data_IF_702499972341
#
_entry.id   IF_702499972341
#
_cell.length_a   1.000
_cell.length_b   1.000
_cell.length_c   1.000
_cell.angle_alpha   90.00
_cell.angle_beta   90.00
_cell.angle_gamma   90.00
#
_symmetry.space_group_name_H-M   'P 1'
#
loop_
_entity.id
_entity.type
_entity.pdbx_description
1 polymer ?
#
# COMPACT_ATOMS: atom_id res chain seq x y z
N UNK A 1 28.64 -6.28 24.26
CA UNK A 1 28.22 -4.96 23.14
C UNK A 1 27.79 -5.84 21.41
N UNK A 2 26.89 -6.46 21.49
CA UNK A 2 26.17 -6.48 20.28
C UNK A 2 25.50 -5.41 19.68
N UNK A 3 26.54 -4.67 19.38
CA UNK A 3 25.57 -3.25 17.78
C UNK A 3 26.06 -4.66 16.39
N UNK A 4 24.75 -5.56 16.72
CA UNK A 4 24.43 -5.82 15.46
C UNK A 4 24.29 -4.83 14.13
N UNK A 5 25.07 -4.60 13.43
CA UNK A 5 24.63 -4.18 12.21
C UNK A 5 23.72 -3.46 11.37
N UNK A 6 23.05 -3.06 11.69
CA UNK A 6 21.88 -2.44 11.18
C UNK A 6 22.41 -2.15 9.29
N UNK A 7 22.44 -3.57 9.08
CA UNK A 7 22.31 -2.92 7.26
C UNK A 7 20.85 -2.41 6.82
N UNK A 8 20.84 -1.35 5.99
CA UNK A 8 20.10 -0.65 5.18
C UNK A 8 19.15 -1.57 4.56
N UNK A 9 17.77 -2.39 4.65
CA UNK A 9 17.28 -2.63 3.54
C UNK A 9 17.90 -2.53 2.57
N UNK A 10 18.54 -3.63 1.58
CA UNK A 10 18.82 -3.25 0.53
C UNK A 10 17.30 -3.18 -0.78
N UNK A 11 16.65 -2.19 -0.62
CA UNK A 11 15.27 -2.04 -1.49
C UNK A 11 15.50 -2.60 -2.69
N UNK A 12 15.95 -1.84 -3.45
CA UNK A 12 16.95 -2.38 -4.93
C UNK A 12 16.93 -3.74 -5.39
N UNK A 13 17.50 -4.78 -4.18
CA UNK A 13 18.07 -5.65 -4.62
C UNK A 13 16.54 -6.41 -3.80
N UNK A 14 15.85 -6.14 -3.21
CA UNK A 14 14.65 -6.90 -2.94
C UNK A 14 13.65 -6.59 -4.65
N UNK A 15 13.47 -5.39 -4.96
CA UNK A 15 12.57 -5.13 -6.04
C UNK A 15 13.01 -6.30 -7.23
N UNK A 16 13.97 -6.50 -7.30
CA UNK A 16 15.00 -6.86 -8.24
C UNK A 16 15.11 -8.38 -8.43
N UNK A 17 14.71 -9.04 -6.82
CA UNK A 17 14.63 -10.31 -7.12
C UNK A 17 13.19 -10.63 -6.47
N UNK A 18 12.06 -9.96 -6.20
CA UNK A 18 10.22 -10.40 -6.24
C UNK A 18 9.44 -9.32 -7.46
N UNK A 19 10.01 -8.93 -7.97
CA UNK A 19 9.33 -8.69 -9.15
C UNK A 19 9.19 -9.89 -10.08
N UNK A 20 10.33 -10.47 -10.77
CA UNK A 20 10.35 -11.41 -11.50
C UNK A 20 9.96 -12.90 -10.51
N UNK A 21 9.81 -13.03 -9.43
CA UNK A 21 9.54 -13.70 -8.66
C UNK A 21 7.56 -13.78 -8.63
N UNK A 22 7.37 -12.82 -8.32
CA UNK A 22 6.19 -12.22 -8.47
C UNK A 22 5.31 -12.46 -10.02
N UNK A 23 5.55 -12.41 -11.00
CA UNK A 23 5.52 -12.21 -12.16
C UNK A 23 5.39 -13.71 -12.57
N UNK A 24 6.15 -14.60 -12.25
CA UNK A 24 5.97 -16.38 -12.44
C UNK A 24 5.38 -17.06 -11.64
N UNK A 25 4.29 -16.09 -10.28
CA UNK A 25 4.19 -16.99 -9.72
C UNK A 25 2.45 -16.67 -9.18
N UNK A 26 1.33 -16.76 -10.25
CA UNK A 26 -0.04 -16.47 -10.44
C UNK A 26 -1.04 -17.13 -9.56
N UNK A 27 -0.54 -18.00 -9.35
CA UNK A 27 -1.47 -19.17 -8.49
C UNK A 27 -1.30 -19.72 -7.40
N UNK A 28 -0.37 -19.07 -6.34
CA UNK A 28 0.20 -19.41 -4.92
C UNK A 28 -0.77 -18.50 -3.80
N UNK A 29 -1.60 -19.03 -3.27
CA UNK A 29 -1.74 -18.73 -1.94
C UNK A 29 -1.04 -17.85 -0.50
N UNK A 30 0.21 -18.30 -1.06
CA UNK A 30 1.24 -17.72 -0.74
C UNK A 30 1.86 -15.89 -0.71
N UNK A 31 1.21 -15.51 -1.91
CA UNK A 31 1.08 -14.48 -3.17
C UNK A 31 0.22 -13.47 -2.40
N UNK A 32 -1.00 -14.19 -1.81
CA UNK A 32 -2.23 -12.88 -1.97
C UNK A 32 -2.10 -12.49 -0.05
N UNK A 33 -2.05 -11.10 -0.36
CA UNK A 33 -2.16 -10.08 0.54
C UNK A 33 -3.82 -11.01 1.58
N UNK A 34 -4.75 -11.59 0.67
CA UNK A 34 -6.08 -12.23 1.53
C UNK A 34 -5.72 -13.74 2.63
N UNK A 35 -4.47 -13.52 3.28
CA UNK A 35 -4.55 -14.43 4.31
C UNK A 35 -3.41 -14.18 5.36
N UNK A 36 -3.94 -14.06 6.26
CA UNK A 36 -3.37 -13.86 7.91
C UNK A 36 -3.05 -12.46 8.11
N UNK A 37 -4.29 -11.80 8.93
CA UNK A 37 -4.19 -11.00 9.46
C UNK A 37 -2.94 -10.72 10.70
N UNK A 38 -3.05 -11.72 11.54
CA UNK A 38 -2.29 -11.59 12.53
C UNK A 38 -0.80 -12.40 12.62
N UNK A 39 -0.07 -12.95 12.00
CA UNK A 39 1.14 -13.54 11.90
C UNK A 39 2.46 -12.61 11.48
N UNK A 40 2.81 -11.87 13.06
CA UNK A 40 3.98 -11.21 12.64
C UNK A 40 5.57 -11.39 11.83
N UNK A 41 5.80 -12.82 11.10
CA UNK A 41 6.83 -13.32 11.32
C UNK A 41 5.65 -14.16 9.46
N UNK A 42 4.94 -14.08 9.08
CA UNK A 42 4.63 -14.47 7.63
C UNK A 42 5.19 -13.16 6.74
N UNK A 43 5.84 -13.83 5.66
CA UNK A 43 7.24 -13.06 4.78
C UNK A 43 5.60 -12.88 3.78
N UNK A 44 5.27 -12.29 3.22
CA UNK A 44 4.67 -11.40 2.20
C UNK A 44 5.55 -10.64 1.41
N UNK A 45 5.73 -11.46 0.16
CA UNK A 45 6.38 -11.22 -1.06
C UNK A 45 6.06 -9.75 -1.61
N UNK A 46 4.89 -9.57 -1.66
CA UNK A 46 3.86 -8.45 -1.59
C UNK A 46 3.93 -7.65 -0.93
N UNK A 47 3.97 -7.35 0.43
CA UNK A 47 4.22 -6.58 0.83
C UNK A 47 5.42 -6.03 1.53
N UNK A 48 6.44 -6.65 1.35
CA UNK A 48 8.10 -6.64 1.21
C UNK A 48 8.20 -5.36 -0.38
N UNK A 49 7.80 -6.12 -1.54
CA UNK A 49 7.50 -5.27 -2.16
C UNK A 49 6.89 -3.67 -2.01
N UNK A 50 5.85 -3.76 -1.47
CA UNK A 50 5.09 -2.54 -1.89
C UNK A 50 5.74 -1.60 -0.93
N UNK A 51 6.71 -2.40 0.49
CA UNK A 51 7.24 -1.22 1.50
C UNK A 51 8.51 -0.70 0.75
N UNK A 52 9.20 -1.80 -0.09
CA UNK A 52 10.36 -1.19 -0.99
C UNK A 52 10.24 -0.17 -1.98
N UNK A 53 8.62 -0.10 -2.52
CA UNK A 53 8.42 0.89 -3.79
C UNK A 53 7.96 2.14 -2.45
N UNK A 54 7.21 2.19 -1.36
CA UNK A 54 7.11 3.36 -0.75
C UNK A 54 8.77 4.03 -0.26
N UNK A 55 9.68 3.56 0.65
CA UNK A 55 11.01 3.40 0.30
C UNK A 55 11.91 3.92 -0.74
N UNK A 56 11.50 3.76 -1.54
CA UNK A 56 12.15 4.49 -2.75
C UNK A 56 11.02 5.66 -3.72
N UNK A 57 9.89 5.53 -2.98
CA UNK A 57 9.28 7.00 -4.39
C UNK A 57 8.82 6.30 -4.95
N UNK A 58 8.48 4.70 -5.78
CA UNK A 58 7.87 4.56 -6.67
C UNK A 58 6.13 4.58 -6.51
N UNK A 59 5.92 5.34 -6.67
CA UNK A 59 4.05 5.45 -6.24
C UNK A 59 3.81 5.29 -7.28
N UNK A 60 4.13 5.20 -8.52
CA UNK A 60 3.50 4.45 -10.03
C UNK A 60 3.17 3.13 -9.58
N UNK A 61 4.24 2.54 -9.24
CA UNK A 61 4.44 0.80 -9.43
C UNK A 61 3.22 0.65 -8.18
N UNK A 62 2.96 1.41 -7.10
CA UNK A 62 2.17 0.82 -6.00
C UNK A 62 0.44 1.34 -6.56
N UNK A 63 0.43 2.58 -7.62
CA UNK A 63 -0.69 2.50 -7.70
C UNK A 63 -1.43 2.18 -9.18
N UNK A 64 -0.28 1.36 -9.78
CA UNK A 64 -0.71 0.57 -11.10
C UNK A 64 -0.78 -0.83 -10.32
N UNK A 65 -0.33 -1.26 -9.52
CA UNK A 65 -0.96 -2.51 -8.58
C UNK A 65 -2.31 -2.70 -8.08
N UNK A 66 -2.84 -1.37 -7.61
CA UNK A 66 -4.10 -1.22 -7.05
C UNK A 66 -4.83 -1.07 -8.39
N UNK A 67 -4.43 -0.45 -9.19
CA UNK A 67 -5.26 -0.17 -10.82
C UNK A 67 -6.16 -1.85 -11.51
N UNK A 68 -4.92 -2.62 -10.88
CA UNK A 68 -5.01 -3.97 -11.26
C UNK A 68 -6.40 -4.63 -10.44
N UNK A 69 -5.74 -4.59 -9.10
CA UNK A 69 -6.64 -5.22 -7.90
C UNK A 69 -8.08 -4.68 -8.09
N UNK A 70 -8.41 -3.68 -8.55
CA UNK A 70 -9.70 -3.02 -8.11
C UNK A 70 -10.32 -3.15 -9.49
N UNK A 71 -9.22 -3.20 -11.25
CA UNK A 71 -10.09 -3.53 -12.52
C UNK A 71 -10.44 -5.14 -12.39
N UNK A 72 -9.92 -6.17 -11.55
CA UNK A 72 -10.09 -7.16 -11.50
C UNK A 72 -11.61 -7.30 -10.23
N UNK A 73 -12.23 -6.35 -10.22
CA UNK A 73 -13.49 -6.48 -8.55
C UNK A 73 -13.34 -6.76 -7.83
N UNK A 74 -11.63 -6.96 -7.34
CA UNK A 74 -11.56 -7.16 -5.65
C UNK A 74 -12.01 -5.16 -5.30
N UNK A 75 -12.68 -5.83 -3.89
CA UNK A 75 -12.70 -4.54 -3.22
C UNK A 75 -11.47 -4.51 -2.18
N UNK A 76 -10.72 -3.55 -2.10
CA UNK A 76 -9.66 -2.85 -1.20
C UNK A 76 -9.82 -2.58 0.02
N UNK A 77 -9.42 -3.32 1.00
CA UNK A 77 -9.51 -3.60 2.60
C UNK A 77 -9.38 -1.80 2.57
N UNK A 78 -9.55 -1.22 4.12
CA UNK A 78 -9.32 0.39 4.81
C UNK A 78 -7.98 0.55 4.37
N UNK A 79 -7.11 0.04 5.06
CA UNK A 79 -5.69 -0.18 4.63
C UNK A 79 -5.01 0.38 3.66
N UNK A 80 -5.54 -0.90 2.79
CA UNK A 80 -5.07 -0.53 1.11
C UNK A 80 -5.82 0.82 0.37
N UNK A 81 -7.10 1.16 0.24
CA UNK A 81 -7.40 2.02 0.10
C UNK A 81 -6.66 3.11 0.43
N UNK A 82 -5.98 3.55 1.74
CA UNK A 82 -5.10 4.55 2.38
C UNK A 82 -3.91 4.65 1.46
N UNK A 83 -3.29 3.22 1.47
CA UNK A 83 -2.34 3.34 0.63
C UNK A 83 -1.89 3.22 -0.68
N UNK A 84 -2.93 2.83 -1.25
CA UNK A 84 -3.96 3.41 -2.86
C UNK A 84 -3.60 4.60 -3.07
N UNK A 85 -4.52 5.75 -2.32
CA UNK A 85 -4.91 7.17 -1.79
C UNK A 85 -3.26 8.01 -2.11
N UNK A 86 -2.40 7.32 -0.72
CA UNK A 86 -1.61 7.51 -0.90
C UNK A 86 -0.22 8.11 -2.33
N UNK A 87 -0.74 6.65 -3.01
CA UNK A 87 0.55 6.66 -3.86
C UNK A 87 -0.41 7.34 -5.12
N UNK A 88 -1.82 7.10 -5.35
CA UNK A 88 -1.95 8.31 -6.49
C UNK A 88 -1.90 9.63 -6.00
N UNK A 89 -2.05 9.95 -5.06
CA UNK A 89 -1.70 11.91 -4.99
C UNK A 89 -0.07 12.21 -4.89
N UNK A 90 0.84 11.05 -4.50
CA UNK A 90 2.32 11.26 -4.80
C UNK A 90 2.17 10.96 -6.23
N UNK A 91 1.57 10.21 -7.20
CA UNK A 91 1.88 10.32 -8.73
C UNK A 91 1.05 11.45 -9.39
N UNK A 92 0.53 11.91 -8.88
CA UNK A 92 -0.34 13.13 -9.45
C UNK A 92 -2.04 13.28 -9.93
N UNK A 93 -2.03 11.76 -9.98
CA UNK A 93 -3.58 11.60 -10.16
C UNK A 93 -4.45 11.96 -8.91
N UNK A 94 -4.12 13.47 -8.74
CA UNK A 94 -5.15 14.12 -7.11
C UNK A 94 -6.39 13.50 -7.49
N UNK A 95 -7.44 14.09 -8.46
CA UNK A 95 -8.63 13.49 -8.83
C UNK A 95 -9.44 11.99 -7.97
N UNK A 96 -8.37 11.21 -8.63
CA UNK A 96 -8.61 9.97 -8.04
C UNK A 96 -8.28 9.56 -6.52
N UNK A 97 -6.80 9.88 -6.07
CA UNK A 97 -6.63 9.89 -4.40
C UNK A 97 -7.83 10.42 -3.62
N UNK A 98 -8.20 11.54 -3.78
CA UNK A 98 -9.49 12.24 -3.44
C UNK A 98 -10.78 11.31 -3.04
N UNK A 99 -11.22 10.44 -4.27
CA UNK A 99 -12.00 9.46 -4.42
C UNK A 99 -11.64 7.97 -3.53
N UNK A 100 -10.25 7.87 -3.34
CA UNK A 100 -10.25 6.81 -2.76
C UNK A 100 -9.60 7.35 -1.37
N UNK A 101 -9.37 7.88 -0.91
CA UNK A 101 -9.35 8.78 0.58
C UNK A 101 -10.75 8.92 1.08
N UNK A 102 -11.71 9.17 0.74
CA UNK A 102 -12.97 9.17 0.85
C UNK A 102 -13.31 7.90 0.76
N UNK A 103 -13.84 6.71 0.10
CA UNK A 103 -13.59 5.68 0.39
C UNK A 103 -12.81 4.70 1.93
N UNK A 104 -11.64 5.38 2.35
CA UNK A 104 -10.87 5.25 3.18
C UNK A 104 -11.91 5.50 4.43
N UNK A 105 -12.18 7.12 4.29
CA UNK A 105 -12.93 6.93 5.19
C UNK A 105 -14.29 6.41 5.69
N UNK A 106 -14.74 6.45 4.59
CA UNK A 106 -15.94 5.25 5.05
C UNK A 106 -16.03 3.88 5.17
N UNK A 107 -15.39 3.14 5.48
CA UNK A 107 -15.07 2.11 5.22
C UNK A 107 -14.28 1.96 7.07
N UNK A 108 -13.57 2.92 7.37
CA UNK A 108 -12.87 2.70 8.79
C UNK A 108 -13.19 3.46 9.84
N UNK A 109 -14.80 4.07 9.09
CA UNK A 109 -15.86 5.05 10.30
C UNK A 109 -15.99 4.28 11.44
N UNK A 110 -15.53 2.79 11.99
CA UNK A 110 -15.85 2.48 12.74
C UNK A 110 -14.50 1.07 13.18
N UNK A 111 -13.32 1.35 12.74
CA UNK A 111 -12.24 0.69 12.88
C UNK A 111 -11.64 1.31 14.20
N UNK A 112 -11.28 1.08 15.01
CA UNK A 112 -10.35 1.58 16.28
C UNK A 112 -8.90 1.28 15.82
N UNK A 113 -8.74 2.04 16.19
CA UNK A 113 -7.06 2.29 15.97
C UNK A 113 -6.76 2.64 14.54
N UNK A 114 -7.97 3.56 13.96
CA UNK A 114 -7.19 4.15 12.23
C UNK A 114 -7.91 5.82 12.56
N UNK A 115 -7.62 6.13 13.61
CA UNK A 115 -8.21 7.91 14.08
C UNK A 115 -6.83 8.48 13.87
N UNK A 116 -5.74 8.35 13.59
CA UNK A 116 -4.68 9.01 12.93
C UNK A 116 -4.71 9.04 11.28
N UNK A 117 -5.19 8.19 10.40
CA UNK A 117 -5.33 7.93 9.18
C UNK A 117 -6.28 8.42 8.96
N UNK A 118 -7.45 8.30 9.53
CA UNK A 118 -8.46 9.42 9.16
C UNK A 118 -8.70 10.36 9.27
N UNK A 119 -7.39 11.00 9.66
CA UNK A 119 -7.35 12.87 10.38
C UNK A 119 -6.81 13.15 9.09
N UNK A 120 -5.28 12.28 8.54
CA UNK A 120 -4.93 12.87 7.28
C UNK A 120 -5.40 12.31 6.54
N UNK A 121 -5.91 11.65 5.91
CA UNK A 121 -7.21 11.80 4.74
C UNK A 121 -7.89 12.92 4.68
N UNK A 122 -9.21 13.11 5.82
CA UNK A 122 -9.14 14.22 6.09
C UNK A 122 -8.95 15.51 5.44
N UNK A 123 -7.47 15.70 5.47
CA UNK A 123 -6.74 16.77 5.55
C UNK A 123 -6.33 16.90 4.48
N UNK A 124 -6.36 15.70 3.58
CA UNK A 124 -5.63 15.75 2.36
C UNK A 124 -6.51 15.71 1.62
N UNK A 125 -7.81 15.49 1.63
CA UNK A 125 -9.18 15.90 1.06
C UNK A 125 -9.36 17.34 1.14
N UNK A 126 -9.38 18.58 2.22
CA UNK A 126 -9.41 19.67 2.55
C UNK A 126 -8.79 20.23 1.58
N UNK A 127 -7.06 19.95 1.70
CA UNK A 127 -6.19 20.50 0.53
C UNK A 127 -6.05 20.66 -0.68
N UNK A 128 -7.02 19.59 -1.78
CA UNK A 128 -7.51 19.54 -2.73
C UNK A 128 -8.57 20.40 -3.15
N UNK A 129 -9.67 20.61 -2.57
CA UNK A 129 -11.12 21.01 -1.95
C UNK A 129 -11.19 22.56 -1.83
N UNK A 130 -9.70 23.15 -1.79
CA UNK A 130 -9.15 24.74 -1.72
C UNK A 130 -8.79 25.23 -2.99
N UNK A 131 -8.62 24.44 -4.30
CA UNK A 131 -7.88 24.72 -5.46
C UNK A 131 -9.32 24.77 -6.59
#
# INVERSE_FOLDING_TARGET
LYTLAYDEPQHEKLIAILEPFLERTTESSVVSMKKYPEEMLVFSPLAKLHLSYTELGMFDKIAAYYDKVTAEGQTPGAYDCFDYADALDNSDRKDEAVRWFKEFLKISENEEGMEFMREIAQDRIKEKASF
#
